data_IF_828709772099
#
_entry.id   IF_828709772099
#
_cell.length_a   1.000
_cell.length_b   1.000
_cell.length_c   1.000
_cell.angle_alpha   90.00
_cell.angle_beta   90.00
_cell.angle_gamma   90.00
#
_symmetry.space_group_name_H-M   'P 1'
#
loop_
_entity.id
_entity.type
_entity.pdbx_description
1 polymer ?
#
# COMPACT_ATOMS: atom_id res chain seq x y z
N UNK A 1 -58.63 38.98 40.11
CA UNK A 1 -58.09 38.65 38.50
C UNK A 1 -56.78 38.56 38.47
N UNK A 2 -56.03 37.36 38.50
CA UNK A 2 -54.50 36.80 38.55
C UNK A 2 -54.42 36.84 37.01
N UNK A 3 -52.87 37.15 36.97
CA UNK A 3 -52.12 36.76 35.42
C UNK A 3 -50.98 36.19 35.89
N UNK A 4 -50.78 35.17 35.87
CA UNK A 4 -49.88 34.42 35.85
C UNK A 4 -48.88 34.44 34.55
N UNK A 5 -47.67 34.70 34.31
CA UNK A 5 -46.99 35.16 33.31
C UNK A 5 -45.91 33.54 33.63
N UNK A 6 -46.55 32.70 32.64
CA UNK A 6 -45.75 31.19 31.67
C UNK A 6 -44.42 31.93 31.10
N UNK A 7 -43.18 32.38 32.03
CA UNK A 7 -42.08 32.24 31.09
C UNK A 7 -41.72 31.02 30.48
N UNK A 8 -42.33 30.38 29.35
CA UNK A 8 -41.65 29.65 28.68
C UNK A 8 -40.01 29.61 28.01
N UNK A 9 -39.02 29.24 29.04
CA UNK A 9 -37.62 29.11 28.95
C UNK A 9 -37.69 27.88 28.30
N UNK A 10 -37.43 28.15 27.08
CA UNK A 10 -37.22 27.79 25.92
C UNK A 10 -35.85 27.21 25.96
N UNK A 11 -35.59 26.32 26.53
CA UNK A 11 -34.14 26.05 26.88
C UNK A 11 -33.58 24.90 25.76
N UNK A 12 -32.63 25.94 24.13
CA UNK A 12 -32.03 25.04 23.08
C UNK A 12 -31.57 24.27 23.69
N UNK A 13 -31.50 22.85 23.89
CA UNK A 13 -30.72 21.96 24.04
C UNK A 13 -30.20 22.02 22.46
N UNK A 14 -28.85 22.52 22.36
CA UNK A 14 -28.00 22.56 21.30
C UNK A 14 -27.58 21.01 22.02
N UNK A 15 -28.31 19.76 21.37
CA UNK A 15 -27.99 18.35 20.97
C UNK A 15 -26.71 18.90 20.25
N UNK A 16 -25.61 19.63 20.58
CA UNK A 16 -23.95 18.88 19.97
C UNK A 16 -24.04 17.41 19.62
N UNK A 17 -24.59 16.65 18.59
CA UNK A 17 -24.25 15.82 17.85
C UNK A 17 -22.68 16.12 18.50
N UNK A 18 -22.18 15.12 19.77
CA UNK A 18 -20.69 14.62 19.78
C UNK A 18 -19.85 14.11 18.13
N UNK A 19 -19.97 14.80 17.21
CA UNK A 19 -18.99 14.50 16.28
C UNK A 19 -17.53 14.95 16.96
N UNK A 20 -17.74 13.80 17.96
CA UNK A 20 -16.13 13.75 18.09
C UNK A 20 -15.59 13.15 17.04
N UNK A 21 -14.55 14.37 17.00
CA UNK A 21 -13.42 14.29 15.24
C UNK A 21 -12.88 13.00 15.49
N UNK A 22 -12.79 11.93 15.79
CA UNK A 22 -12.21 10.58 15.76
C UNK A 22 -12.83 9.74 14.07
N UNK A 23 -13.59 10.48 13.48
CA UNK A 23 -13.83 10.04 12.19
C UNK A 23 -12.97 10.37 11.09
N UNK A 24 -12.28 11.85 11.68
CA UNK A 24 -11.18 12.32 10.86
C UNK A 24 -9.34 11.53 10.99
N UNK A 25 -9.08 10.54 12.17
CA UNK A 25 -8.45 10.01 12.16
C UNK A 25 -8.30 8.04 11.88
N UNK A 26 -7.77 7.84 11.38
CA UNK A 26 -7.80 6.14 10.86
C UNK A 26 -7.48 5.54 12.16
N UNK A 27 -7.89 4.76 12.44
CA UNK A 27 -8.46 3.86 13.92
C UNK A 27 -7.69 2.22 13.51
N UNK A 28 -7.11 1.75 14.86
CA UNK A 28 -6.04 0.56 14.48
C UNK A 28 -7.60 -0.68 14.21
N UNK A 29 -7.34 -1.40 13.59
CA UNK A 29 -8.19 -2.39 13.20
C UNK A 29 -7.76 -3.44 13.86
N UNK A 30 -8.61 -4.67 14.41
CA UNK A 30 -7.97 -5.70 15.06
C UNK A 30 -7.09 -6.54 14.97
N UNK A 31 -7.74 -7.08 13.25
CA UNK A 31 -7.86 -8.35 12.44
C UNK A 31 -6.12 -7.50 11.19
N UNK A 32 -6.17 -6.28 11.41
CA UNK A 32 -4.78 -5.90 10.48
C UNK A 32 -3.95 -5.43 11.25
N UNK A 33 -2.80 -6.42 11.81
CA UNK A 33 -1.94 -5.37 12.74
C UNK A 33 -1.08 -3.95 11.82
N UNK A 34 -0.98 -2.95 12.55
CA UNK A 34 -0.26 -1.70 11.66
C UNK A 34 1.37 -2.00 11.53
N UNK A 35 1.89 -3.10 12.49
CA UNK A 35 3.24 -3.82 11.66
C UNK A 35 3.34 -5.08 11.67
N UNK A 36 3.70 -5.62 10.51
CA UNK A 36 3.75 -7.30 10.44
C UNK A 36 5.15 -7.44 9.45
N UNK A 37 5.98 -8.83 9.98
CA UNK A 37 6.84 -9.24 9.49
C UNK A 37 6.32 -10.25 8.53
N UNK A 38 6.55 -10.38 6.96
CA UNK A 38 5.73 -10.97 6.34
C UNK A 38 6.70 -12.32 5.99
N UNK A 39 8.11 -12.53 6.39
CA UNK A 39 9.21 -13.21 6.34
C UNK A 39 9.93 -13.35 5.00
N UNK A 40 10.60 -14.15 4.71
CA UNK A 40 11.86 -14.68 3.34
C UNK A 40 10.99 -15.02 2.42
N UNK A 41 11.18 -14.25 0.99
CA UNK A 41 10.45 -14.50 -0.21
C UNK A 41 11.66 -14.85 -0.85
N UNK A 42 11.61 -15.45 -1.89
CA UNK A 42 12.28 -16.64 -2.69
C UNK A 42 11.63 -15.54 -4.29
N UNK A 43 12.98 -14.71 -4.74
CA UNK A 43 12.44 -14.41 -6.11
C UNK A 43 11.98 -15.20 -7.11
N UNK A 44 10.78 -15.03 -7.76
CA UNK A 44 10.31 -15.88 -8.87
C UNK A 44 11.47 -15.51 -9.97
N UNK A 45 11.84 -16.96 -10.81
CA UNK A 45 12.32 -16.80 -12.25
C UNK A 45 10.80 -16.00 -12.92
N UNK A 46 11.59 -15.14 -14.70
CA UNK A 46 10.38 -14.75 -15.23
C UNK A 46 9.71 -15.84 -15.64
N UNK A 47 9.97 -16.82 -16.03
CA UNK A 47 8.99 -18.72 -15.53
C UNK A 47 8.19 -18.46 -15.10
N UNK A 48 8.31 -18.54 -13.58
CA UNK A 48 7.13 -18.57 -13.19
C UNK A 48 6.27 -17.51 -12.71
N UNK A 49 7.25 -16.54 -12.55
CA UNK A 49 6.02 -15.56 -12.91
C UNK A 49 5.20 -15.13 -14.02
N UNK A 50 5.75 -15.75 -14.88
CA UNK A 50 4.73 -15.94 -16.05
C UNK A 50 3.57 -16.95 -16.23
N UNK A 51 3.78 -17.91 -15.06
CA UNK A 51 2.92 -18.64 -14.75
C UNK A 51 1.78 -18.55 -13.69
N UNK A 52 0.50 -17.95 -14.10
CA UNK A 52 -0.68 -16.93 -13.29
C UNK A 52 -0.60 -17.95 -12.52
N UNK A 53 -0.18 -19.37 -12.00
CA UNK A 53 -0.55 -19.53 -10.84
C UNK A 53 0.20 -19.89 -9.67
N UNK A 54 1.71 -20.19 -10.11
CA UNK A 54 2.44 -20.04 -9.85
C UNK A 54 2.57 -18.23 -9.18
N UNK A 55 2.58 -17.24 -9.83
CA UNK A 55 2.63 -16.03 -9.56
C UNK A 55 1.34 -15.88 -8.63
N UNK A 56 0.27 -16.16 -7.92
CA UNK A 56 -0.61 -16.25 -7.33
C UNK A 56 -0.08 -16.58 -5.87
N UNK A 57 0.36 -17.54 -5.93
CA UNK A 57 1.21 -19.00 -4.66
C UNK A 57 2.05 -18.25 -3.97
N UNK A 58 2.88 -17.28 -4.87
CA UNK A 58 4.20 -16.74 -4.43
C UNK A 58 4.66 -15.70 -4.00
N UNK A 59 3.37 -14.71 -4.23
CA UNK A 59 2.73 -13.59 -4.35
C UNK A 59 2.17 -13.53 -2.92
N UNK A 60 2.27 -12.50 -1.77
CA UNK A 60 1.49 -11.98 -0.79
C UNK A 60 0.66 -11.40 -0.99
N UNK A 61 -0.81 -11.97 -0.50
CA UNK A 61 -2.06 -10.97 -0.50
C UNK A 61 -2.18 -10.75 0.93
N UNK A 62 -2.39 -9.26 1.72
CA UNK A 62 -2.59 -9.09 3.08
C UNK A 62 -3.01 -7.54 2.90
N UNK A 63 -3.58 -7.03 3.77
CA UNK A 63 -3.80 -5.94 4.54
C UNK A 63 -3.11 -5.20 5.43
N UNK A 64 -2.83 -4.31 6.02
CA UNK A 64 -2.19 -3.02 6.83
C UNK A 64 -3.64 -2.21 7.15
N UNK A 65 -3.58 -2.39 8.82
CA UNK A 65 -4.26 -1.49 9.37
C UNK A 65 -3.73 0.08 10.15
N UNK A 66 -3.99 0.79 11.08
CA UNK A 66 -3.07 1.86 11.96
C UNK A 66 -1.92 1.05 12.76
N UNK A 67 -1.14 1.87 12.84
CA UNK A 67 0.01 1.67 14.17
C UNK A 67 -0.80 1.56 15.56
N UNK A 68 -0.91 1.07 16.02
CA UNK A 68 -1.36 1.11 17.67
C UNK A 68 -0.58 2.09 18.46
N UNK A 69 0.67 2.13 18.35
CA UNK A 69 1.70 3.15 19.13
C UNK A 69 1.58 4.55 18.47
N UNK A 70 0.83 5.44 19.16
CA UNK A 70 1.05 6.77 18.49
C UNK A 70 2.55 7.02 18.01
N UNK A 71 2.98 7.72 17.02
CA UNK A 71 4.14 8.40 16.64
C UNK A 71 4.85 7.68 15.70
N UNK A 72 4.54 6.48 15.65
CA UNK A 72 5.10 5.41 14.66
C UNK A 72 4.70 5.21 13.35
N UNK A 73 5.32 5.00 12.60
CA UNK A 73 5.35 4.02 10.94
C UNK A 73 4.61 2.88 11.60
N UNK A 74 3.46 2.93 10.53
CA UNK A 74 2.92 1.43 10.05
C UNK A 74 3.52 1.12 9.08
N UNK A 75 3.41 -0.42 8.67
CA UNK A 75 3.99 -1.19 7.25
C UNK A 75 4.19 -2.56 7.42
N UNK A 76 4.68 -3.17 6.60
CA UNK A 76 5.29 -4.26 5.85
C UNK A 76 6.75 -4.31 6.25
N UNK A 77 7.28 -5.22 6.80
CA UNK A 77 8.71 -5.80 6.47
C UNK A 77 8.70 -7.32 5.39
N UNK A 78 9.68 -7.49 5.00
CA UNK A 78 9.72 -8.88 4.19
C UNK A 78 11.39 -8.83 3.94
N UNK A 79 12.04 -9.88 3.41
CA UNK A 79 13.49 -10.06 2.73
C UNK A 79 13.21 -11.30 1.97
N UNK A 80 14.33 -10.70 0.76
CA UNK A 80 15.05 -11.67 -0.17
C UNK A 80 15.96 -11.72 -0.04
N UNK A 81 16.87 -12.86 -0.92
CA UNK A 81 18.13 -12.93 -1.12
C UNK A 81 18.60 -12.37 -2.47
N UNK A 82 19.31 -11.52 -2.60
CA UNK A 82 19.93 -11.54 -3.56
C UNK A 82 20.41 -12.18 -4.97
N UNK A 83 20.14 -12.01 -6.13
CA UNK A 83 20.19 -13.50 -7.32
C UNK A 83 21.47 -13.48 -7.52
N UNK A 84 22.43 -12.02 -7.83
CA UNK A 84 23.48 -11.71 -8.46
C UNK A 84 23.12 -11.13 -9.72
N UNK A 85 21.97 -11.24 -10.41
CA UNK A 85 21.21 -10.31 -11.42
C UNK A 85 20.58 -8.81 -10.57
N UNK A 86 19.48 -8.17 -11.46
CA UNK A 86 18.41 -7.73 -11.16
C UNK A 86 17.14 -8.33 -10.82
N UNK A 87 16.74 -7.62 -9.87
CA UNK A 87 15.52 -8.25 -9.28
C UNK A 87 14.47 -6.72 -9.42
N UNK A 88 13.12 -7.28 -9.82
CA UNK A 88 12.17 -6.19 -9.50
C UNK A 88 11.30 -6.67 -8.48
N UNK A 89 11.27 -6.05 -7.04
CA UNK A 89 10.54 -5.67 -5.88
C UNK A 89 9.28 -4.76 -6.87
N UNK A 90 8.00 -5.86 -6.95
CA UNK A 90 6.72 -5.33 -7.33
C UNK A 90 5.51 -5.49 -5.84
N UNK A 91 5.37 -4.10 -5.60
CA UNK A 91 4.06 -4.06 -4.69
C UNK A 91 3.05 -3.64 -5.10
N UNK A 92 2.14 -3.93 -5.08
CA UNK A 92 0.24 -3.26 -5.88
C UNK A 92 -0.32 -3.03 -5.28
N UNK A 93 -0.34 -1.51 -4.57
CA UNK A 93 -1.47 -0.89 -3.03
C UNK A 93 -2.47 -1.10 -4.00
N UNK A 94 -3.20 -2.06 -4.02
CA UNK A 94 -4.62 -2.01 -4.25
C UNK A 94 -6.06 -2.25 -3.43
N UNK A 95 -7.28 -1.96 -4.09
CA UNK A 95 -8.17 -2.04 -4.36
C UNK A 95 -8.74 -1.08 -5.39
N UNK A 96 -8.74 -1.08 -6.30
CA UNK A 96 -9.79 -0.66 -7.25
C UNK A 96 -11.21 -1.05 -7.51
N UNK A 97 -11.52 -1.94 -6.77
CA UNK A 97 -13.28 -2.44 -6.75
C UNK A 97 -13.59 -1.43 -6.25
N UNK A 98 -13.00 -0.34 -5.10
CA UNK A 98 -13.38 0.29 -4.41
C UNK A 98 -14.28 1.36 -4.54
N UNK A 99 -15.79 1.30 -5.07
CA UNK A 99 -16.06 3.09 -4.89
C UNK A 99 -16.59 3.19 -3.82
N UNK A 100 -15.52 3.97 -2.77
CA UNK A 100 -15.46 4.19 -1.42
C UNK A 100 -14.59 5.32 -1.84
N UNK A 101 -15.44 6.77 -1.66
CA UNK A 101 -15.20 8.16 -1.17
C UNK A 101 -16.20 7.72 0.06
N UNK A 102 -15.77 8.20 1.45
CA UNK A 102 -16.59 8.52 2.04
C UNK A 102 -16.19 9.93 2.08
N UNK A 103 -17.20 10.79 1.25
CA UNK A 103 -17.26 12.11 2.07
C UNK A 103 -17.56 12.52 3.06
N UNK A 104 -16.65 13.12 3.83
CA UNK A 104 -17.01 13.61 5.87
C UNK A 104 -18.06 14.51 5.75
N UNK A 105 -18.25 15.01 4.70
CA UNK A 105 -19.12 16.20 4.59
C UNK A 105 -20.50 15.29 4.12
N UNK A 106 -20.45 14.28 2.94
CA UNK A 106 -21.67 14.20 1.86
C UNK A 106 -21.30 12.38 1.88
N UNK A 107 -21.76 11.48 2.63
CA UNK A 107 -21.33 10.26 2.35
C UNK A 107 -23.02 9.85 1.23
N UNK A 108 -22.67 9.00 0.35
CA UNK A 108 -23.67 8.33 -0.57
C UNK A 108 -23.53 7.26 -0.84
N UNK A 109 -24.73 6.27 -0.51
CA UNK A 109 -25.42 4.92 -0.61
C UNK A 109 -25.14 4.67 -1.69
N UNK A 110 -24.87 5.56 -2.64
CA UNK A 110 -25.14 4.60 -3.91
C UNK A 110 -23.74 4.45 -4.89
N UNK A 111 -23.50 3.37 -4.94
CA UNK A 111 -22.26 2.59 -5.23
C UNK A 111 -21.88 2.32 -6.68
N UNK A 112 -21.30 2.72 -7.69
CA UNK A 112 -20.68 1.67 -8.76
C UNK A 112 -19.33 2.11 -9.86
N UNK A 113 -19.50 3.42 -9.98
CA UNK A 113 -18.46 4.25 -10.24
C UNK A 113 -17.73 5.81 -10.71
N UNK A 114 -18.08 6.10 -8.96
CA UNK A 114 -17.29 7.55 -8.90
C UNK A 114 -15.96 7.18 -7.74
N UNK A 115 -15.01 6.93 -8.50
CA UNK A 115 -13.54 6.94 -7.35
C UNK A 115 -13.32 8.75 -6.98
N UNK A 116 -13.18 8.58 -5.74
CA UNK A 116 -12.53 10.30 -5.12
C UNK A 116 -10.52 9.85 -4.58
N UNK A 117 -10.36 9.75 -5.76
CA UNK A 117 -8.79 10.03 -5.37
C UNK A 117 -8.17 10.56 -3.76
N UNK A 118 -8.76 11.05 -3.31
CA UNK A 118 -8.52 12.06 -1.28
C UNK A 118 -8.76 10.64 -0.48
N UNK A 119 -8.90 9.52 -0.65
CA UNK A 119 -9.43 8.35 0.26
C UNK A 119 -8.55 6.81 0.07
N UNK A 120 -7.65 7.19 -1.03
CA UNK A 120 -7.00 5.90 -1.29
C UNK A 120 -5.90 5.25 -0.34
N UNK A 121 -5.46 4.52 0.06
CA UNK A 121 -4.56 3.62 0.96
C UNK A 121 -3.07 3.79 -0.37
N UNK A 122 -2.07 3.90 0.72
CA UNK A 122 -1.33 3.85 -0.51
C UNK A 122 0.36 3.31 0.75
N UNK A 123 1.40 2.62 -0.29
CA UNK A 123 2.26 2.27 0.05
C UNK A 123 3.74 2.79 -0.22
N UNK A 124 4.32 3.19 1.02
CA UNK A 124 5.74 3.70 0.07
C UNK A 124 6.85 2.83 0.06
N UNK A 125 7.29 2.22 -1.20
CA UNK A 125 8.21 0.84 -1.52
C UNK A 125 9.78 1.51 -0.92
N UNK A 126 10.32 0.85 0.25
CA UNK A 126 11.75 1.28 0.44
C UNK A 126 12.65 -0.13 0.35
N UNK A 127 13.77 -0.39 -0.15
CA UNK A 127 14.32 -1.60 -0.58
C UNK A 127 16.04 -1.06 -0.45
N UNK A 128 16.15 -2.02 0.57
CA UNK A 128 18.32 -2.03 0.62
C UNK A 128 18.67 -3.01 1.59
N UNK A 129 20.23 -3.68 1.67
CA UNK A 129 20.47 -4.52 2.52
C UNK A 129 20.12 -4.57 4.01
N UNK A 130 19.86 -5.47 4.23
CA UNK A 130 19.27 -5.69 5.64
C UNK A 130 20.36 -5.22 6.85
N UNK A 131 21.40 -5.25 6.35
CA UNK A 131 22.48 -4.43 7.25
C UNK A 131 22.37 -3.08 7.80
N UNK A 132 21.87 -2.49 6.69
CA UNK A 132 21.46 -0.66 6.86
C UNK A 132 19.84 -1.17 7.88
N UNK A 133 19.30 -1.42 7.21
CA UNK A 133 17.59 -1.30 7.93
C UNK A 133 17.74 -0.91 9.46
N UNK A 134 17.68 -0.10 10.51
CA UNK A 134 17.41 0.22 10.91
C UNK A 134 16.05 0.20 12.46
N UNK A 135 15.07 -0.57 11.60
CA UNK A 135 13.54 -1.33 12.26
C UNK A 135 13.84 -2.78 13.07
N UNK A 136 12.84 -2.92 13.26
CA UNK A 136 12.67 -4.90 14.08
C UNK A 136 11.69 -5.00 12.92
N UNK A 137 11.86 -6.30 11.90
CA UNK A 137 10.99 -6.57 11.47
C UNK A 137 9.89 -7.16 12.57
N UNK A 138 8.48 -7.28 12.42
CA UNK A 138 7.20 -7.36 12.84
C UNK A 138 7.06 -6.55 14.36
N UNK A 139 7.99 -5.91 14.86
CA UNK A 139 8.31 -5.02 16.18
C UNK A 139 7.50 -2.91 16.12
N UNK A 140 8.64 -2.82 14.99
CA UNK A 140 9.12 -1.40 14.43
C UNK A 140 9.43 -1.19 13.20
N UNK A 141 9.03 -0.05 12.74
CA UNK A 141 8.86 0.21 11.02
C UNK A 141 10.44 1.20 11.60
N UNK A 142 11.14 0.92 10.36
CA UNK A 142 12.50 1.46 10.44
C UNK A 142 12.46 2.28 9.04
N UNK A 143 14.14 2.61 8.74
CA UNK A 143 14.29 3.20 7.62
C UNK A 143 15.87 2.28 7.17
N UNK A 144 16.19 3.14 5.87
CA UNK A 144 17.71 3.05 5.68
C UNK A 144 18.41 3.61 6.08
N UNK A 145 18.33 5.05 6.70
CA UNK A 145 18.93 6.23 7.06
C UNK A 145 19.68 5.57 8.17
N UNK A 146 21.35 5.90 8.22
CA UNK A 146 22.74 5.95 9.00
C UNK A 146 22.99 7.33 9.28
N UNK A 147 23.15 7.67 9.90
CA UNK A 147 23.86 8.83 11.13
C UNK A 147 25.57 8.36 11.18
N UNK A 148 26.73 9.35 10.62
CA UNK A 148 27.95 8.98 10.82
C UNK A 148 28.59 10.22 11.80
N UNK A 149 29.27 10.13 12.32
CA UNK A 149 30.08 12.03 12.76
C UNK A 149 31.50 11.62 11.62
N UNK A 150 31.34 12.86 10.94
CA UNK A 150 32.82 12.81 10.15
C UNK A 150 33.83 13.37 10.89
N UNK A 151 34.91 13.46 10.24
CA UNK A 151 36.16 13.64 11.10
C UNK A 151 36.24 15.28 11.46
N UNK A 152 35.42 15.38 11.28
CA UNK A 152 35.57 17.49 11.70
C UNK A 152 34.46 17.38 12.97
N UNK A 153 33.59 16.34 13.22
CA UNK A 153 32.82 15.94 14.28
C UNK A 153 31.02 16.84 13.44
N UNK A 154 30.90 16.88 12.61
CA UNK A 154 29.93 17.00 11.75
C UNK A 154 28.79 15.38 11.80
N UNK A 155 27.38 15.26 12.04
CA UNK A 155 27.07 14.59 11.51
C UNK A 155 26.36 14.60 9.87
N UNK A 156 26.29 13.55 9.64
CA UNK A 156 25.98 13.29 8.30
C UNK A 156 25.06 11.73 8.15
N UNK A 157 24.02 11.99 7.45
CA UNK A 157 23.36 11.13 6.99
C UNK A 157 23.55 10.38 5.78
N UNK A 158 23.67 8.98 5.61
CA UNK A 158 23.86 8.60 4.37
C UNK A 158 22.52 7.67 4.38
N UNK A 159 21.29 7.92 3.33
CA UNK A 159 20.43 7.10 2.80
C UNK A 159 21.17 5.77 1.79
N UNK A 160 20.83 4.88 2.56
CA UNK A 160 20.74 3.13 2.31
C UNK A 160 19.88 2.82 1.06
N UNK A 161 18.68 3.56 0.91
CA UNK A 161 17.48 2.83 0.19
C UNK A 161 18.40 3.20 -1.34
N UNK A 162 18.23 1.75 -2.23
CA UNK A 162 18.71 1.24 -2.72
C UNK A 162 16.89 1.27 -4.35
N UNK A 163 15.99 1.68 -3.62
CA UNK A 163 15.06 1.47 -4.39
C UNK A 163 14.70 3.12 -4.79
N UNK A 164 14.40 3.23 -6.07
CA UNK A 164 14.37 4.74 -6.70
C UNK A 164 12.90 4.23 -7.90
N UNK A 165 11.80 4.45 -7.04
CA UNK A 165 10.57 4.56 -7.50
C UNK A 165 11.07 5.38 -8.96
N UNK A 166 10.69 5.17 -10.13
CA UNK A 166 10.13 6.23 -10.81
C UNK A 166 8.28 6.18 -11.55
N UNK A 167 7.66 7.06 -11.17
CA UNK A 167 6.54 7.49 -11.58
C UNK A 167 6.14 7.52 -12.82
N UNK A 168 5.08 7.59 -13.53
CA UNK A 168 4.25 7.21 -14.84
C UNK A 168 5.19 7.98 -15.82
N UNK A 169 6.24 9.51 -15.43
CA UNK A 169 6.95 10.37 -16.28
C UNK A 169 8.34 9.97 -16.02
N UNK A 170 8.78 9.04 -15.51
CA UNK A 170 10.26 8.80 -14.73
C UNK A 170 10.32 9.73 -14.16
N UNK A 171 9.83 10.51 -13.25
CA UNK A 171 10.49 11.26 -11.95
C UNK A 171 11.10 9.92 -10.66
N UNK A 172 11.57 10.18 -10.46
CA UNK A 172 12.47 9.54 -9.50
C UNK A 172 11.43 10.33 -8.26
N UNK A 173 11.28 9.27 -7.08
CA UNK A 173 10.56 9.43 -5.92
C UNK A 173 9.36 9.47 -5.94
N UNK A 174 8.69 8.41 -6.73
CA UNK A 174 7.14 9.47 -7.38
C UNK A 174 6.33 7.70 -6.37
N UNK A 175 5.83 7.98 -6.15
CA UNK A 175 4.55 7.17 -5.36
C UNK A 175 3.51 7.00 -5.64
N UNK A 176 3.09 5.50 -6.34
CA UNK A 176 1.78 5.33 -7.14
C UNK A 176 1.04 5.32 -6.04
N UNK A 177 0.04 6.69 -5.97
CA UNK A 177 -1.27 5.98 -5.60
C UNK A 177 -2.14 4.95 -6.59
N UNK A 178 -3.36 4.27 -6.09
CA UNK A 178 -3.92 3.73 -6.30
C UNK A 178 -3.89 3.36 -8.16
N UNK A 179 -3.85 2.18 -8.58
CA UNK A 179 -4.66 2.00 -9.60
C UNK A 179 -3.36 1.76 -10.29
N UNK A 180 -1.81 1.52 -9.99
CA UNK A 180 -0.80 1.13 -10.64
C UNK A 180 0.14 0.42 -9.65
N UNK A 181 0.73 -0.72 -10.10
CA UNK A 181 1.64 -1.47 -9.50
C UNK A 181 2.74 -0.35 -9.13
N UNK A 182 4.08 -0.51 -7.91
CA UNK A 182 4.86 0.06 -7.55
C UNK A 182 5.80 -1.03 -7.65
N UNK A 183 6.74 -0.36 -8.36
CA UNK A 183 8.12 -1.05 -8.44
C UNK A 183 9.80 -0.30 -8.06
N UNK A 184 10.59 -1.17 -7.60
CA UNK A 184 11.93 -0.76 -8.21
C UNK A 184 12.51 -2.27 -8.70
N UNK A 185 13.56 -1.31 -9.26
CA UNK A 185 14.95 -2.15 -9.81
C UNK A 185 15.60 -2.35 -8.99
N UNK A 186 16.26 -3.73 -8.30
CA UNK A 186 17.49 -3.59 -7.33
C UNK A 186 18.61 -4.54 -8.16
N UNK A 187 19.89 -3.76 -8.08
CA UNK A 187 20.99 -4.56 -8.71
C UNK A 187 21.53 -5.26 -7.62
N UNK A 188 21.61 -6.67 -7.28
CA UNK A 188 22.47 -7.67 -6.55
C UNK A 188 23.29 -8.22 -6.89
N UNK A 189 23.68 -7.20 -8.58
CA UNK A 189 24.94 -8.30 -8.67
C UNK A 189 26.50 -8.31 -8.12
N UNK A 190 26.80 -7.00 -6.89
CA UNK A 190 27.51 -6.66 -5.88
C UNK A 190 27.28 -7.66 -4.50
N UNK A 191 26.56 -8.15 -4.46
CA UNK A 191 25.90 -8.73 -2.88
C UNK A 191 24.97 -10.22 -3.27
N UNK A 192 25.61 -10.75 -4.32
CA UNK A 192 24.46 -12.20 -4.43
C UNK A 192 24.44 -12.79 -2.91
N UNK A 193 23.30 -13.71 -2.82
CA UNK A 193 23.12 -14.65 -1.44
C UNK A 193 23.60 -13.60 -0.25
N UNK A 194 23.54 -11.96 -0.14
CA UNK A 194 22.69 -11.35 0.82
C UNK A 194 21.33 -10.96 1.07
N UNK A 195 21.40 -10.70 2.16
CA UNK A 195 20.00 -10.60 2.38
C UNK A 195 19.44 -8.83 2.28
N UNK A 196 18.38 -8.84 1.50
CA UNK A 196 17.63 -7.30 1.50
C UNK A 196 16.62 -7.29 1.96
N UNK A 197 16.49 -6.36 2.82
CA UNK A 197 14.75 -6.13 3.41
C UNK A 197 13.67 -4.97 2.57
N UNK A 198 13.19 -5.59 2.09
CA UNK A 198 11.89 -4.62 1.65
C UNK A 198 11.16 -3.95 2.49
N UNK A 199 10.61 -2.68 2.71
CA UNK A 199 9.91 -2.14 3.58
C UNK A 199 8.47 -1.15 2.48
N UNK A 200 7.44 -1.67 3.23
CA UNK A 200 6.16 -1.25 2.65
C UNK A 200 6.07 -0.35 3.52
N UNK A 201 6.27 1.10 3.64
CA UNK A 201 5.70 1.99 4.68
C UNK A 201 4.25 2.47 4.52
N UNK A 202 3.29 2.42 5.46
CA UNK A 202 2.19 2.83 5.49
C UNK A 202 2.25 4.71 5.27
N UNK A 203 1.98 4.80 3.85
CA UNK A 203 1.24 6.54 3.76
C UNK A 203 0.19 6.93 4.26
N UNK A 204 -0.82 6.43 3.40
CA UNK A 204 -2.28 6.73 3.94
C UNK A 204 -2.97 5.56 4.19
N UNK A 205 -4.45 5.10 4.76
CA UNK A 205 -4.78 4.79 4.72
C UNK A 205 -6.27 5.46 4.76
N UNK A 206 -7.23 3.93 3.90
CA UNK A 206 -8.28 4.71 3.53
C UNK A 206 -9.56 5.06 5.11
N UNK A 207 -10.35 6.22 4.54
CA UNK A 207 -11.23 6.52 5.76
C UNK A 207 -11.99 5.88 6.08
N UNK A 208 -12.96 4.78 5.22
CA UNK A 208 -13.94 4.03 5.06
C UNK A 208 -13.51 2.71 6.10
N UNK A 209 -13.02 1.80 6.19
CA UNK A 209 -12.65 0.62 7.04
C UNK A 209 -11.14 1.03 7.65
N UNK A 210 -10.37 1.85 7.41
CA UNK A 210 -8.60 2.09 8.39
C UNK A 210 -7.68 0.79 7.36
N UNK A 211 -8.05 0.07 6.33
CA UNK A 211 -7.29 -0.95 6.19
C UNK A 211 -6.76 -0.69 4.59
N UNK A 212 -5.10 -0.89 4.03
CA UNK A 212 -4.60 -0.91 2.70
C UNK A 212 -4.44 -2.30 2.44
N UNK A 213 -5.41 -2.54 1.72
CA UNK A 213 -4.88 -3.64 0.85
C UNK A 213 -3.55 -3.66 -0.10
N UNK A 214 -2.77 -5.36 -0.11
CA UNK A 214 -1.44 -5.02 -1.06
C UNK A 214 -1.35 -6.70 -1.60
N UNK A 215 -0.66 -6.34 -3.08
CA UNK A 215 -0.27 -7.61 -3.10
C UNK A 215 1.16 -7.50 -3.50
N UNK A 216 2.27 -8.30 -3.05
CA UNK A 216 3.70 -7.65 -2.93
C UNK A 216 4.59 -9.10 -3.66
N UNK A 217 5.51 -8.63 -4.47
CA UNK A 217 5.95 -10.01 -5.11
C UNK A 217 7.40 -9.10 -5.30
N UNK A 218 8.77 -10.82 -5.33
CA UNK A 218 9.77 -10.43 -6.30
C UNK A 218 9.98 -11.15 -7.46
N UNK A 219 10.64 -10.53 -8.38
CA UNK A 219 10.57 -10.91 -9.37
C UNK A 219 12.00 -11.04 -10.26
N UNK A 220 13.13 -11.98 -10.03
CA UNK A 220 14.06 -11.78 -10.93
C UNK A 220 13.95 -11.57 -12.56
N UNK A 221 14.46 -10.47 -13.06
CA UNK A 221 14.17 -10.17 -14.45
C UNK A 221 15.66 -10.41 -15.32
N UNK A 222 15.29 -10.57 -16.58
CA UNK A 222 16.51 -10.75 -17.13
C UNK A 222 17.29 -9.63 -17.72
N UNK A 223 19.10 -9.68 -17.81
CA UNK A 223 19.56 -8.58 -17.91
C UNK A 223 19.12 -7.87 -19.06
N UNK A 224 18.74 -6.18 -19.06
CA UNK A 224 18.06 -5.47 -19.88
C UNK A 224 16.86 -5.43 -19.95
N UNK A 225 16.06 -6.06 -19.21
CA UNK A 225 14.80 -6.49 -18.98
C UNK A 225 14.91 -5.23 -17.99
N UNK A 226 13.44 -4.40 -17.96
CA UNK A 226 12.69 -3.49 -17.16
C UNK A 226 11.46 -4.39 -15.96
N UNK A 227 11.50 -3.86 -14.98
CA UNK A 227 10.40 -4.13 -14.03
C UNK A 227 9.05 -3.96 -15.20
N UNK A 228 8.78 -2.61 -15.84
CA UNK A 228 8.00 -2.67 -16.63
C UNK A 228 7.46 -3.63 -17.70
N UNK A 229 8.79 -4.38 -18.13
CA UNK A 229 8.54 -5.14 -19.15
C UNK A 229 8.37 -6.66 -18.57
N UNK A 230 8.68 -6.45 -17.55
CA UNK A 230 7.96 -7.90 -16.49
C UNK A 230 6.27 -7.87 -16.53
N UNK A 231 6.30 -6.54 -16.04
CA UNK A 231 4.39 -6.50 -15.74
C UNK A 231 3.87 -6.56 -17.06
N UNK A 232 4.13 -6.13 -18.26
CA UNK A 232 3.68 -6.36 -19.31
C UNK A 232 3.78 -7.34 -20.20
N UNK A 233 4.60 -8.26 -19.81
CA UNK A 233 4.60 -9.38 -20.27
C UNK A 233 4.12 -10.14 -19.77
N UNK A 234 2.91 -10.34 -18.61
CA UNK A 234 1.77 -10.97 -17.70
C UNK A 234 0.85 -10.41 -17.98
N UNK A 235 0.40 -8.90 -18.51
CA UNK A 235 -0.66 -8.17 -18.56
C UNK A 235 -0.93 -7.04 -18.91
N UNK A 236 -1.70 -6.91 -19.81
CA UNK A 236 -2.17 -5.35 -20.78
C UNK A 236 -2.43 -4.41 -20.08
N UNK A 237 -2.46 -4.45 -18.65
CA UNK A 237 -3.16 -3.52 -17.41
C UNK A 237 -2.27 -3.45 -16.15
N UNK A 238 -1.22 -2.78 -16.17
CA UNK A 238 -0.58 -3.02 -15.42
C UNK A 238 -0.94 -3.71 -13.72
N UNK A 239 -2.72 -2.87 -13.75
CA UNK A 239 -3.26 -3.71 -12.60
C UNK A 239 -3.20 -4.33 -12.15
N UNK A 240 -3.37 -5.67 -13.25
CA UNK A 240 -3.54 -7.16 -13.17
C UNK A 240 -2.78 -7.91 -13.96
N UNK A 241 -1.31 -6.93 -12.97
CA UNK A 241 -0.13 -8.13 -12.61
C UNK A 241 -0.15 -8.78 -11.27
N UNK A 242 -1.12 -8.59 -10.70
CA UNK A 242 -0.93 -9.51 -9.11
C UNK A 242 -2.20 -9.62 -8.72
N UNK A 243 -3.21 -10.44 -9.67
CA UNK A 243 -4.34 -10.45 -8.86
C UNK A 243 -4.58 -11.30 -8.30
N UNK A 244 -6.09 -11.24 -7.23
CA UNK A 244 -6.74 -11.70 -5.81
C UNK A 244 -6.73 -10.63 -4.85
N UNK A 245 -6.25 -9.35 -4.90
CA UNK A 245 -5.94 -8.65 -4.04
C UNK A 245 -7.46 -7.93 -3.49
N UNK A 246 -8.46 -8.48 -4.30
CA UNK A 246 -9.93 -8.69 -3.33
C UNK A 246 -10.49 -9.68 -2.53
N UNK A 247 -9.55 -10.69 -2.67
CA UNK A 247 -9.74 -12.10 -2.31
C UNK A 247 -10.14 -11.99 -0.44
N UNK A 248 -9.33 -11.24 0.24
CA UNK A 248 -9.55 -10.92 1.75
C UNK A 248 -11.44 -10.30 2.30
N UNK A 249 -11.69 -9.73 0.92
CA UNK A 249 -12.93 -9.14 1.82
C UNK A 249 -14.11 -9.83 0.82
N UNK A 250 -13.93 -10.73 -0.71
CA UNK A 250 -15.06 -11.12 -1.65
C UNK A 250 -15.25 -10.58 -2.54
N UNK A 251 -14.28 -9.72 -2.82
CA UNK A 251 -14.20 -9.13 -4.17
C UNK A 251 -13.72 -9.43 -5.04
N UNK A 252 -13.04 -10.74 -5.81
CA UNK A 252 -12.23 -11.58 -6.30
C UNK A 252 -12.89 -11.55 -7.70
N UNK A 253 -14.20 -11.45 -7.81
CA UNK A 253 -15.60 -11.22 -8.69
C UNK A 253 -15.34 -10.21 -9.34
N UNK A 254 -15.14 -9.19 -8.91
CA UNK A 254 -15.32 -7.38 -9.69
C UNK A 254 -13.73 -7.57 -10.05
N UNK A 255 -12.32 -7.69 -9.30
CA UNK A 255 -10.79 -8.07 -9.91
C UNK A 255 -11.42 -8.86 -11.41
N UNK A 256 -12.01 -9.66 -11.24
CA UNK A 256 -12.21 -10.79 -12.56
C UNK A 256 -12.34 -10.17 -13.72
N UNK A 257 -13.61 -9.12 -13.62
CA UNK A 257 -14.57 -8.48 -14.08
C UNK A 257 -13.82 -7.53 -14.87
N UNK A 258 -12.95 -6.81 -13.93
CA UNK A 258 -11.95 -5.63 -14.22
C UNK A 258 -10.86 -5.94 -15.48
N UNK A 259 -10.40 -7.34 -15.12
CA UNK A 259 -8.93 -7.71 -15.73
C UNK A 259 -9.16 -8.58 -16.94
N UNK A 260 -11.18 -8.63 -17.10
CA UNK A 260 -11.32 -9.18 -18.18
C UNK A 260 -11.73 -8.16 -19.15
N UNK A 261 -11.56 -6.74 -18.83
CA UNK A 261 -12.55 -5.79 -19.49
C UNK A 261 -13.47 -5.68 -19.85
N UNK A 262 -14.64 -6.17 -18.48
CA UNK A 262 -16.03 -6.47 -18.59
C UNK A 262 -16.67 -5.62 -17.29
N UNK A 263 -15.68 -4.75 -17.00
CA UNK A 263 -16.46 -3.84 -15.88
C UNK A 263 -16.98 -2.95 -16.19
N UNK A 264 -16.55 -2.54 -17.73
CA UNK A 264 -17.44 -1.33 -18.19
C UNK A 264 -18.84 -1.56 -18.57
N UNK A 265 -19.33 -3.00 -18.05
CA UNK A 265 -20.98 -3.26 -18.87
C UNK A 265 -21.43 -3.12 -17.69
N UNK A 266 -21.33 -3.36 -16.29
CA UNK A 266 -21.60 -2.93 -15.01
C UNK A 266 -21.62 -1.76 -14.62
N UNK A 267 -21.06 -0.64 -15.11
CA UNK A 267 -21.05 1.25 -14.70
C UNK A 267 -22.16 1.54 -15.70
N UNK A 268 -22.43 0.85 -16.79
CA UNK A 268 -23.85 1.70 -17.50
C UNK A 268 -25.24 1.58 -17.44
N UNK A 269 -25.48 0.06 -16.85
CA UNK A 269 -26.45 -0.33 -16.66
C UNK A 269 -27.52 -0.11 -14.92
N UNK A 270 -26.20 1.22 -14.22
CA UNK A 270 -26.95 1.64 -12.89
C UNK A 270 -27.84 3.04 -12.99
N UNK A 271 -28.15 3.54 -14.47
CA UNK A 271 -29.04 4.88 -14.64
C UNK A 271 -30.62 4.61 -14.87
#
# INVERSE_FOLDING_TARGET
MSRLLLAVGFVSAFVACDRDNEQYFPQPVAEYPGVVDLGDFVPLTISDWADPSLRVEKSIYDGLGKNEIPGQWGGATFTFQGTGGTVCVLVDPEAVFWVQSVDARSPTDGYLCEDDNYDDGDLDLEVGLSAYYNGTPGVSIGNFEQVYEDSLGNQVVFEANECQMNGQRGQAGAHAGRATPEFCEIDTSLHPGRDYTVLLRLWSLPADDYVVHYAATVVEIEAGESCADAIAAVSADPECALPNEGTADGFAAVEELYCAGELDSLCTDAE
#
